data_IF_289414239044
#
_entry.id   IF_289414239044
#
_cell.length_a   1.000
_cell.length_b   1.000
_cell.length_c   1.000
_cell.angle_alpha   90.00
_cell.angle_beta   90.00
_cell.angle_gamma   90.00
#
_symmetry.space_group_name_H-M   'P 1'
#
loop_
_entity.id
_entity.type
_entity.pdbx_description
1 polymer ?
#
# COMPACT_ATOMS: atom_id res chain seq x y z
N UNK A 1 -8.96 -7.65 7.23
CA UNK A 1 -9.59 -6.71 5.87
C UNK A 1 -9.49 -5.37 6.16
N UNK A 2 -8.75 -4.53 4.70
CA UNK A 2 -8.77 -3.33 4.87
C UNK A 2 -9.75 -2.97 4.58
N UNK A 3 -10.37 -1.47 5.23
CA UNK A 3 -11.55 -0.40 4.69
C UNK A 3 -11.40 0.71 5.15
N UNK A 4 -11.93 1.54 4.93
CA UNK A 4 -12.31 2.70 5.32
C UNK A 4 -12.31 2.83 6.72
N UNK A 5 -11.24 4.04 7.52
CA UNK A 5 -10.64 4.30 8.30
C UNK A 5 -9.93 3.33 9.19
N UNK A 6 -9.46 2.05 8.54
CA UNK A 6 -8.38 1.29 8.54
C UNK A 6 -6.51 2.14 8.34
N UNK A 7 -5.77 1.81 9.26
CA UNK A 7 -4.04 1.89 9.46
C UNK A 7 -3.76 1.17 8.85
N UNK A 8 -2.35 1.87 7.82
CA UNK A 8 -1.91 0.96 7.26
C UNK A 8 -0.30 1.60 7.75
N UNK A 9 0.44 0.95 7.95
CA UNK A 9 1.89 1.05 7.60
C UNK A 9 2.64 1.66 6.39
N UNK A 10 3.40 2.71 6.51
CA UNK A 10 3.93 3.30 5.02
C UNK A 10 5.33 2.31 5.20
N UNK A 11 5.55 1.70 3.80
CA UNK A 11 6.71 0.34 3.74
C UNK A 11 7.35 1.19 2.51
N UNK A 12 7.83 2.57 2.51
CA UNK A 12 8.80 3.27 2.27
C UNK A 12 9.63 4.32 2.73
N UNK A 13 10.43 5.30 1.68
CA UNK A 13 10.99 6.28 2.48
C UNK A 13 10.52 7.32 2.26
N UNK A 14 9.26 7.38 2.07
CA UNK A 14 8.39 9.27 1.29
C UNK A 14 8.48 9.78 2.78
N UNK A 15 8.52 9.23 4.02
CA UNK A 15 8.56 9.91 4.92
C UNK A 15 7.60 9.82 5.76
N UNK A 16 6.50 9.68 5.43
CA UNK A 16 5.09 8.76 5.69
C UNK A 16 5.17 7.74 7.00
N UNK A 17 5.15 7.55 7.99
CA UNK A 17 4.80 6.18 8.94
C UNK A 17 3.40 5.68 8.62
N UNK A 18 2.11 6.29 8.85
CA UNK A 18 1.35 5.72 9.06
C UNK A 18 0.38 6.45 8.30
N UNK A 19 -0.67 5.94 7.56
CA UNK A 19 -1.49 6.23 6.43
C UNK A 19 -3.10 5.81 7.30
N UNK A 20 -3.95 5.99 7.15
CA UNK A 20 -5.46 6.04 7.10
C UNK A 20 -6.20 6.36 6.00
N UNK A 21 -6.97 5.00 5.64
CA UNK A 21 -7.59 4.82 4.25
C UNK A 21 -8.74 5.89 4.58
N UNK A 22 -9.32 6.48 3.51
CA UNK A 22 -10.61 7.55 3.12
C UNK A 22 -11.26 7.10 1.88
N UNK A 23 -10.84 6.50 1.07
CA UNK A 23 -11.32 6.20 -0.06
C UNK A 23 -10.82 4.94 -1.09
N UNK A 24 -11.43 4.16 -1.48
CA UNK A 24 -11.15 3.24 -2.97
C UNK A 24 -11.47 3.90 -3.82
N UNK A 25 -10.62 4.13 -5.11
CA UNK A 25 -10.99 5.13 -6.13
C UNK A 25 -11.85 3.83 -7.39
N UNK A 26 -12.72 4.06 -7.66
CA UNK A 26 -13.60 3.16 -8.57
C UNK A 26 -14.77 2.37 -7.78
N UNK A 27 -14.95 2.25 -6.27
CA UNK A 27 -15.65 1.87 -5.45
C UNK A 27 -16.98 2.60 -5.67
N UNK A 28 -17.52 2.11 -6.80
CA UNK A 28 -19.52 2.63 -6.21
C UNK A 28 -19.70 1.75 -5.68
N UNK A 29 -19.40 0.23 -5.03
CA UNK A 29 -19.91 -0.38 -4.13
C UNK A 29 -18.95 -2.03 -3.49
N UNK A 30 -17.81 -1.32 -3.58
CA UNK A 30 -16.69 -1.97 -3.03
C UNK A 30 -16.30 -1.27 -1.55
N UNK A 31 -16.59 -2.47 -0.51
CA UNK A 31 -16.66 -2.50 0.58
C UNK A 31 -14.87 -1.96 1.13
N UNK A 32 -13.78 -3.35 0.47
CA UNK A 32 -12.45 -3.62 0.85
C UNK A 32 -11.44 -3.84 -0.26
N UNK A 33 -10.09 -3.37 0.22
CA UNK A 33 -9.07 -3.30 -0.37
C UNK A 33 -8.60 -4.20 -0.05
N UNK A 34 -8.09 -4.84 -1.17
CA UNK A 34 -6.53 -5.75 -0.89
C UNK A 34 -5.42 -5.71 -2.01
N UNK A 35 -3.93 -6.55 -1.62
CA UNK A 35 -3.12 -6.03 -1.90
C UNK A 35 -3.22 -5.84 -3.88
N UNK A 36 -2.37 -4.88 -4.28
CA UNK A 36 -2.49 -4.58 -5.62
C UNK A 36 -3.55 -3.23 -5.86
N UNK A 37 -4.47 -2.66 -5.00
CA UNK A 37 -5.27 -1.98 -5.18
C UNK A 37 -4.69 -0.66 -4.51
N UNK A 38 -5.10 0.36 -5.22
CA UNK A 38 -4.79 2.14 -5.10
C UNK A 38 -5.96 2.34 -4.19
N UNK A 39 -5.52 3.35 -3.59
CA UNK A 39 -6.49 3.96 -2.25
C UNK A 39 -5.55 5.18 -1.85
N UNK A 40 -6.72 6.08 -1.64
CA UNK A 40 -6.63 7.65 -0.88
C UNK A 40 -6.37 6.92 0.76
N UNK A 41 -5.99 7.98 1.09
CA UNK A 41 -5.10 7.92 2.17
C UNK A 41 -4.94 9.07 2.76
N UNK A 42 -5.05 9.66 4.11
CA UNK A 42 -4.81 10.96 5.30
C UNK A 42 -3.62 10.05 5.45
N UNK A 43 -2.59 11.25 5.90
CA UNK A 43 -1.02 11.29 6.74
C UNK A 43 -1.78 11.27 7.82
N UNK A 44 -1.36 10.23 8.89
CA UNK A 44 -1.61 10.09 10.34
C UNK A 44 -0.38 10.39 11.11
N UNK A 45 0.95 9.94 10.82
CA UNK A 45 2.07 9.97 11.42
C UNK A 45 3.33 10.13 10.39
N UNK A 46 4.40 11.04 10.29
CA UNK A 46 4.68 11.54 9.49
C UNK A 46 6.59 12.22 10.24
N UNK A 47 7.62 11.28 9.42
CA UNK A 47 8.93 11.31 10.14
C UNK A 47 9.10 13.00 10.09
N UNK A 48 9.99 14.03 11.17
CA UNK A 48 10.50 15.03 11.13
C UNK A 48 11.20 15.52 9.68
N UNK A 49 10.95 16.69 8.93
CA UNK A 49 11.48 17.17 8.16
C UNK A 49 11.13 16.42 7.14
N UNK A 50 10.22 15.56 6.34
CA UNK A 50 9.70 14.15 5.35
C UNK A 50 9.12 15.81 4.64
N UNK A 51 9.01 15.42 3.60
CA UNK A 51 8.17 16.51 2.19
C UNK A 51 6.32 16.14 2.45
N UNK A 52 6.44 14.75 2.67
CA UNK A 52 5.08 14.49 3.48
C UNK A 52 4.64 15.23 4.48
N UNK A 53 3.73 15.60 4.95
CA UNK A 53 2.85 16.41 6.11
C UNK A 53 2.20 15.62 6.78
N UNK A 54 1.69 15.71 7.94
CA UNK A 54 0.49 14.66 8.82
C UNK A 54 -0.51 15.53 8.37
N UNK A 55 -1.39 14.93 8.15
CA UNK A 55 -3.32 15.63 7.91
C UNK A 55 -3.17 15.90 6.39
N UNK A 56 -1.97 15.59 5.23
CA UNK A 56 -1.87 15.52 4.04
C UNK A 56 -2.60 13.98 3.20
N UNK A 57 -3.40 14.59 1.89
CA UNK A 57 -3.83 13.07 1.79
C UNK A 57 -3.15 12.94 0.24
N UNK A 58 -2.82 11.31 -0.05
CA UNK A 58 -1.78 10.66 -0.39
C UNK A 58 -2.55 9.70 -1.18
N UNK A 59 -2.21 9.46 -2.01
CA UNK A 59 -2.38 8.14 -3.12
C UNK A 59 -1.31 6.84 -2.51
N UNK A 60 -1.90 5.97 -2.32
CA UNK A 60 -1.10 5.07 -1.88
C UNK A 60 -1.13 3.23 -2.61
N UNK A 61 -0.58 2.39 -3.03
CA UNK A 61 -0.92 1.00 -3.07
C UNK A 61 -0.48 0.23 -2.00
N UNK A 62 -1.89 -0.92 -1.54
CA UNK A 62 -1.43 -1.82 -0.86
C UNK A 62 -0.42 -3.03 -1.39
N UNK A 63 0.42 -2.84 -0.21
CA UNK A 63 1.65 -3.97 -0.73
C UNK A 63 0.98 -5.25 -0.06
N UNK A 64 0.86 -5.21 1.31
CA UNK A 64 0.46 -6.42 1.90
C UNK A 64 -0.85 -6.33 2.79
N UNK A 65 -1.38 -7.66 2.96
CA UNK A 65 -2.81 -7.51 4.12
C UNK A 65 -2.64 -8.86 5.10
N UNK A 66 -2.86 -8.39 6.09
CA UNK A 66 -2.94 -9.17 7.46
C UNK A 66 -3.77 -10.13 7.11
N UNK A 67 -5.05 -10.17 6.52
CA UNK A 67 -6.23 -10.82 6.05
C UNK A 67 -5.37 -11.91 5.13
N UNK A 68 -5.35 -13.25 5.31
CA UNK A 68 -5.59 -14.50 4.27
C UNK A 68 -5.96 -14.29 3.67
N UNK A 69 -5.72 -14.14 2.10
CA UNK A 69 -5.95 -14.13 0.76
C UNK A 69 -6.03 -15.45 -0.15
N UNK A 70 -6.95 -16.05 -0.78
CA UNK A 70 -6.65 -17.37 -1.70
C UNK A 70 -6.11 -16.95 -2.92
N UNK A 71 -4.83 -18.11 -3.67
CA UNK A 71 -4.74 -17.33 -4.54
C UNK A 71 -5.53 -18.26 -5.56
N UNK A 72 -5.46 -17.85 -7.00
CA UNK A 72 -5.83 -18.93 -8.05
C UNK A 72 -5.36 -20.06 -8.19
N UNK A 73 -4.22 -20.48 -7.60
CA UNK A 73 -3.42 -21.57 -7.51
C UNK A 73 -3.83 -22.72 -6.55
N UNK A 74 -5.14 -22.03 -5.91
CA UNK A 74 -5.52 -22.26 -4.06
C UNK A 74 -4.52 -22.29 -2.78
N UNK A 75 -3.40 -21.76 -3.34
CA UNK A 75 -2.36 -21.29 -1.83
C UNK A 75 -2.92 -19.99 -1.31
N UNK A 76 -2.91 -19.96 -0.18
CA UNK A 76 -2.72 -18.91 0.95
C UNK A 76 -1.71 -18.04 0.66
N UNK A 77 -2.01 -16.44 0.70
CA UNK A 77 -1.00 -15.90 0.78
C UNK A 77 -1.54 -14.45 2.35
N UNK A 78 -0.68 -14.52 3.21
CA UNK A 78 -0.99 -13.94 3.98
C UNK A 78 0.95 -12.99 5.29
N UNK A 79 0.78 -11.90 5.35
CA UNK A 79 1.34 -11.22 6.02
C UNK A 79 0.79 -10.89 7.58
N UNK A 80 2.18 -10.55 8.20
CA UNK A 80 1.99 -9.97 9.82
C UNK A 80 0.97 -8.63 9.63
N UNK A 81 1.44 -7.38 8.46
CA UNK A 81 0.84 -6.41 8.68
C UNK A 81 0.05 -6.40 7.62
N UNK A 82 -0.87 -4.64 7.98
CA UNK A 82 -1.03 -4.38 6.79
C UNK A 82 -0.17 -2.99 6.08
N UNK A 83 0.19 -3.08 5.16
CA UNK A 83 1.28 -1.81 4.69
C UNK A 83 1.12 -1.71 2.96
N UNK A 84 1.62 -0.25 2.83
CA UNK A 84 0.86 0.45 1.43
C UNK A 84 2.48 1.12 1.30
N UNK A 85 2.74 1.71 -0.02
CA UNK A 85 3.62 2.16 -0.42
C UNK A 85 2.76 3.53 -0.62
N UNK A 86 3.47 4.95 -1.31
CA UNK A 86 3.22 6.03 -1.66
C UNK A 86 3.17 6.07 -2.88
N UNK A 87 1.78 6.94 -3.62
CA UNK A 87 2.61 6.44 -5.52
C UNK A 87 2.17 8.13 -6.09
N UNK A 88 2.36 8.11 -6.82
CA UNK A 88 2.25 9.58 -7.44
C UNK A 88 0.91 9.28 -8.52
N UNK A 89 1.09 10.45 -9.34
CA UNK A 89 -0.14 10.08 -10.61
C UNK A 89 -0.22 9.24 -11.23
N UNK A 90 0.87 9.11 -11.49
CA UNK A 90 1.36 8.04 -12.61
C UNK A 90 1.69 6.59 -11.99
N UNK A 91 1.12 6.20 -10.99
CA UNK A 91 1.24 4.93 -10.51
C UNK A 91 2.62 5.10 -9.74
N UNK A 92 3.39 6.05 -10.00
CA UNK A 92 5.06 5.42 -9.72
C UNK A 92 5.28 5.83 -8.05
N UNK A 93 5.67 4.96 -7.51
CA UNK A 93 6.41 4.61 -6.06
C UNK A 93 7.51 6.72 -5.91
N UNK A 94 6.66 7.25 -4.64
CA UNK A 94 7.23 8.58 -4.45
C UNK A 94 8.10 8.02 -4.04
N UNK A 95 8.71 7.52 -2.70
CA UNK A 95 9.69 6.78 -2.41
C UNK A 95 10.86 6.06 -3.13
N UNK A 96 11.95 6.17 -2.68
CA UNK A 96 13.29 5.31 -4.00
C UNK A 96 13.43 3.59 -3.24
N UNK A 97 12.69 3.66 -1.85
CA UNK A 97 13.27 2.34 -1.46
C UNK A 97 12.11 1.79 -0.85
N UNK A 98 11.62 0.39 -1.04
CA UNK A 98 10.56 -0.31 -0.76
C UNK A 98 11.15 -1.48 0.74
N UNK A 99 10.52 -1.07 1.92
CA UNK A 99 10.75 -1.96 3.44
C UNK A 99 9.81 -3.01 3.12
N UNK A 100 10.44 -4.48 3.25
CA UNK A 100 10.34 -5.88 3.80
C UNK A 100 9.29 -6.36 2.99
N UNK A 101 8.70 -7.41 2.42
CA UNK A 101 8.50 -8.42 1.92
C UNK A 101 7.27 -7.42 0.75
N UNK A 102 6.71 -8.28 -0.72
CA UNK A 102 5.73 -7.73 -1.34
C UNK A 102 5.29 -8.79 -2.06
N UNK A 103 3.41 -8.41 -2.36
CA UNK A 103 3.25 -9.85 -3.05
C UNK A 103 3.74 -9.43 -4.57
N UNK A 104 3.14 -10.85 -4.73
CA UNK A 104 3.99 -11.14 -6.52
C UNK A 104 2.51 -10.35 -7.24
N UNK A 105 1.25 -10.35 -6.87
CA UNK A 105 0.17 -9.88 -7.07
C UNK A 105 0.71 -8.29 -7.78
N UNK A 106 1.00 -7.60 -7.17
CA UNK A 106 1.47 -6.32 -7.57
C UNK A 106 2.13 -6.17 -8.96
N UNK A 107 2.61 -7.19 -9.22
CA UNK A 107 3.39 -7.26 -11.02
C UNK A 107 1.72 -7.67 -12.03
N UNK A 108 1.01 -8.22 -11.90
CA UNK A 108 -0.05 -8.17 -12.39
C UNK A 108 -1.04 -6.80 -12.62
N UNK A 109 -0.52 -6.10 -11.47
CA UNK A 109 -1.29 -4.66 -11.75
C UNK A 109 -0.49 -3.60 -12.13
N UNK A 110 0.50 -4.00 -12.72
CA UNK A 110 1.33 -3.03 -13.18
C UNK A 110 2.05 -2.36 -12.32
N UNK A 111 2.80 -2.07 -11.25
CA UNK A 111 3.61 -2.01 -10.54
C UNK A 111 5.13 -2.44 -10.25
N UNK A 112 5.64 -2.39 -11.65
CA UNK A 112 6.65 -3.37 -11.58
C UNK A 112 7.94 -2.74 -10.94
N UNK A 113 7.96 -1.36 -10.93
CA UNK A 113 9.09 -0.31 -10.41
C UNK A 113 8.64 -0.73 -8.59
N UNK A 114 7.83 -1.20 -7.86
CA UNK A 114 7.73 -1.49 -6.64
C UNK A 114 7.87 -3.00 -6.43
N UNK A 115 7.85 -3.25 -7.13
CA UNK A 115 8.62 -5.16 -7.18
C UNK A 115 9.84 -5.14 -7.57
N UNK A 116 10.69 -4.19 -8.22
CA UNK A 116 12.01 -4.32 -8.45
C UNK A 116 12.62 -3.86 -7.30
N UNK A 117 12.17 -3.10 -6.60
CA UNK A 117 12.94 -2.05 -5.24
C UNK A 117 12.78 -2.78 -4.09
N UNK A 118 11.70 -4.22 -3.98
CA UNK A 118 11.70 -5.02 -2.87
C UNK A 118 12.55 -5.60 -2.48
N UNK A 119 13.06 -5.98 -1.01
CA UNK A 119 13.81 -6.92 -0.92
C UNK A 119 13.53 -8.16 -1.20
N UNK A 120 12.37 -8.68 -1.66
CA UNK A 120 11.73 -10.08 -1.20
C UNK A 120 9.98 -9.95 -1.69
N UNK A 121 10.28 -10.75 -2.83
CA UNK A 121 8.56 -11.07 -3.47
C UNK A 121 7.47 -12.30 -2.94
N UNK A 122 6.77 -12.67 -2.76
CA UNK A 122 5.80 -13.48 -2.33
C UNK A 122 5.00 -13.82 -2.98
#
# INVERSE_FOLDING_TARGET
MIQTYTRLRVADNSGAKVIRLINIPGSGKRKYAHVGDVVVCNVREAAPNSPVRKGEIVRAVVIRQAQARRRPDGTYIKFDDNAAVLIGEDQLPTGTRIFGPVARELRDKGFMRIVSLAPEVV
#
